data_IF_208647818454
#
_entry.id   IF_208647818454
#
_cell.length_a   1.000
_cell.length_b   1.000
_cell.length_c   1.000
_cell.angle_alpha   90.00
_cell.angle_beta   90.00
_cell.angle_gamma   90.00
#
_symmetry.space_group_name_H-M   'P 1'
#
loop_
_entity.id
_entity.type
_entity.pdbx_description
1 polymer ?
#
# COMPACT_ATOMS: atom_id res chain seq x y z
N UNK A 1 50.45 24.04 -33.06
CA UNK A 1 49.31 22.94 -32.89
C UNK A 1 48.64 22.93 -34.47
N UNK A 2 48.77 22.08 -35.09
CA UNK A 2 48.26 21.57 -36.53
C UNK A 2 46.78 21.32 -36.82
N UNK A 3 46.05 22.23 -37.64
CA UNK A 3 44.13 22.12 -37.74
C UNK A 3 44.07 20.63 -37.42
N UNK A 4 44.69 20.01 -37.90
CA UNK A 4 43.63 18.42 -37.73
C UNK A 4 43.39 17.70 -36.78
N UNK A 5 44.43 18.41 -35.39
CA UNK A 5 44.15 18.09 -34.40
C UNK A 5 43.19 18.58 -33.04
N UNK A 6 42.65 19.92 -33.84
CA UNK A 6 41.66 21.26 -33.27
C UNK A 6 40.03 20.22 -33.87
N UNK A 7 40.49 19.54 -35.41
CA UNK A 7 39.16 19.05 -35.69
C UNK A 7 39.05 17.37 -34.65
N UNK A 8 40.22 16.66 -34.47
CA UNK A 8 39.44 15.90 -34.10
C UNK A 8 39.12 15.96 -32.41
N UNK A 9 39.26 17.19 -31.84
CA UNK A 9 38.89 17.88 -30.38
C UNK A 9 37.14 18.09 -30.18
N UNK A 10 36.53 18.80 -31.80
CA UNK A 10 35.81 19.07 -31.68
C UNK A 10 34.92 18.02 -32.20
N UNK A 11 35.17 16.83 -32.72
CA UNK A 11 34.51 15.43 -32.96
C UNK A 11 33.99 14.79 -31.82
N UNK A 12 34.74 14.85 -31.10
CA UNK A 12 34.99 13.97 -29.76
C UNK A 12 33.94 14.73 -28.63
N UNK A 13 33.74 15.91 -28.77
CA UNK A 13 32.52 16.50 -27.92
C UNK A 13 31.26 16.30 -28.50
N UNK A 14 30.92 16.34 -29.95
CA UNK A 14 29.40 15.98 -30.51
C UNK A 14 29.29 14.43 -30.07
N UNK A 15 30.53 13.81 -29.82
CA UNK A 15 29.95 12.38 -29.29
C UNK A 15 29.17 11.85 -28.10
N UNK A 16 29.76 12.90 -26.95
CA UNK A 16 29.51 12.68 -25.52
C UNK A 16 28.18 13.55 -25.23
N UNK A 17 27.49 13.85 -25.76
CA UNK A 17 25.83 14.21 -26.36
C UNK A 17 25.39 13.63 -26.49
N UNK A 18 25.46 12.38 -27.52
CA UNK A 18 24.32 11.84 -27.77
C UNK A 18 23.90 10.87 -27.20
N UNK A 19 24.79 10.32 -25.66
CA UNK A 19 24.50 9.40 -24.79
C UNK A 19 23.77 9.84 -23.50
N UNK A 20 22.92 11.24 -23.19
CA UNK A 20 22.48 11.48 -22.55
C UNK A 20 21.15 10.63 -22.16
N UNK A 21 20.84 9.50 -21.25
CA UNK A 21 20.26 9.05 -21.01
C UNK A 21 18.51 10.17 -21.20
N UNK A 22 17.41 9.69 -22.22
CA UNK A 22 16.51 10.06 -22.50
C UNK A 22 15.83 9.97 -21.08
N UNK A 23 15.34 11.03 -20.30
CA UNK A 23 14.37 10.73 -18.97
C UNK A 23 13.51 9.63 -19.86
N UNK A 24 12.49 9.07 -19.14
CA UNK A 24 11.78 8.09 -19.18
C UNK A 24 10.06 9.51 -19.61
N UNK A 25 9.65 9.04 -21.26
CA UNK A 25 9.04 9.84 -21.48
C UNK A 25 8.17 9.86 -20.61
N UNK A 26 7.08 10.44 -19.93
CA UNK A 26 5.69 10.19 -19.52
C UNK A 26 4.45 9.91 -20.32
N UNK A 27 3.44 9.31 -19.74
CA UNK A 27 2.87 8.60 -21.23
C UNK A 27 2.19 9.11 -22.22
N UNK A 28 1.64 8.91 -23.32
CA UNK A 28 1.41 9.88 -24.51
C UNK A 28 0.19 10.19 -23.99
N UNK A 29 0.09 11.84 -24.79
CA UNK A 29 -1.19 12.66 -24.37
C UNK A 29 -2.82 11.63 -24.54
N UNK A 30 -3.46 11.88 -23.36
CA UNK A 30 -4.76 11.08 -23.45
C UNK A 30 -4.55 9.72 -22.91
N UNK A 31 -3.43 9.50 -22.45
CA UNK A 31 -2.96 8.56 -21.85
C UNK A 31 -2.59 8.39 -19.98
N UNK A 32 -3.65 7.30 -19.27
CA UNK A 32 -3.00 7.28 -17.66
C UNK A 32 -2.49 6.42 -17.31
N UNK A 33 -1.81 6.18 -17.05
CA UNK A 33 -1.19 4.79 -15.91
C UNK A 33 -1.51 4.67 -14.50
N UNK A 34 -2.44 3.80 -14.56
CA UNK A 34 -2.80 3.17 -12.99
C UNK A 34 -2.43 2.66 -12.62
N UNK A 35 -1.89 2.66 -11.40
CA UNK A 35 -1.01 1.39 -10.43
C UNK A 35 -1.61 0.90 -9.09
N UNK A 36 -1.44 -0.12 -9.70
CA UNK A 36 -2.31 -1.19 -8.58
C UNK A 36 -1.19 -1.79 -7.75
N UNK A 37 -1.48 -1.94 -6.24
CA UNK A 37 -0.56 -2.85 -5.11
C UNK A 37 -0.88 -4.26 -5.06
N UNK A 38 0.05 -4.64 -5.23
CA UNK A 38 0.53 -6.37 -5.53
C UNK A 38 0.71 -6.95 -4.43
N UNK A 39 -1.02 -6.86 -3.34
CA UNK A 39 -1.92 -7.27 -2.10
C UNK A 39 -1.85 -9.21 -2.23
N UNK A 40 -1.68 -9.51 -3.47
CA UNK A 40 -2.27 -10.55 -3.98
C UNK A 40 -1.48 -10.60 -5.31
N UNK A 41 -1.38 -11.90 -5.76
CA UNK A 41 -0.86 -12.38 -7.02
C UNK A 41 -1.17 -11.72 -8.27
N UNK A 42 -0.20 -11.57 -9.33
CA UNK A 42 -1.11 -10.40 -10.04
C UNK A 42 -1.83 -10.88 -10.81
N UNK A 43 -2.66 -12.10 -11.70
CA UNK A 43 -3.62 -12.47 -12.04
C UNK A 43 -4.57 -12.10 -11.26
N UNK A 44 -4.59 -12.77 -9.84
CA UNK A 44 -5.89 -12.58 -9.29
C UNK A 44 -6.05 -10.77 -9.40
N UNK A 45 -5.10 -9.72 -8.92
CA UNK A 45 -5.22 -8.27 -9.26
C UNK A 45 -5.54 -7.88 -10.62
N UNK A 46 -5.28 -8.46 -11.62
CA UNK A 46 -5.74 -8.32 -13.15
C UNK A 46 -7.36 -8.71 -12.92
N UNK A 47 -7.84 -10.04 -12.72
CA UNK A 47 -8.92 -10.39 -12.79
C UNK A 47 -10.21 -9.20 -11.93
N UNK A 48 -9.30 -8.71 -10.74
CA UNK A 48 -10.65 -7.84 -10.17
C UNK A 48 -10.60 -6.49 -10.39
N UNK A 49 -9.24 -5.76 -10.93
CA UNK A 49 -9.61 -4.58 -11.57
C UNK A 49 -9.49 -4.35 -12.72
N UNK A 50 -9.46 -4.85 -14.07
CA UNK A 50 -9.85 -4.87 -15.14
C UNK A 50 -11.12 -4.34 -15.54
N UNK A 51 -12.03 -4.99 -14.44
CA UNK A 51 -13.56 -4.41 -15.03
C UNK A 51 -13.42 -2.67 -14.78
N UNK A 52 -13.29 -2.68 -13.88
CA UNK A 52 -13.21 -1.19 -13.08
C UNK A 52 -12.28 -0.20 -13.83
N UNK A 53 -10.85 -0.24 -14.43
CA UNK A 53 -10.26 0.02 -15.31
C UNK A 53 -10.77 -0.09 -16.79
N UNK A 54 -11.83 -0.66 -17.40
CA UNK A 54 -12.54 -0.46 -18.77
C UNK A 54 -13.56 -0.07 -18.35
N UNK A 55 -14.43 0.10 -17.34
CA UNK A 55 -15.33 1.32 -17.46
C UNK A 55 -14.63 3.13 -16.99
N UNK A 56 -13.80 2.67 -16.46
CA UNK A 56 -12.90 4.42 -16.52
C UNK A 56 -12.77 4.79 -17.55
N UNK A 57 -12.26 3.95 -18.72
CA UNK A 57 -11.72 4.28 -20.03
C UNK A 57 -12.99 4.51 -20.40
N UNK A 58 -14.19 3.61 -20.64
CA UNK A 58 -15.27 4.43 -21.43
C UNK A 58 -15.72 5.13 -20.97
N UNK A 59 -15.77 5.90 -19.50
CA UNK A 59 -16.19 6.82 -19.39
C UNK A 59 -15.80 8.27 -19.30
N UNK A 60 -14.56 8.30 -19.75
CA UNK A 60 -13.55 9.06 -19.10
C UNK A 60 -12.95 9.81 -20.61
N UNK A 61 -13.05 8.63 -21.64
CA UNK A 61 -12.91 8.89 -23.26
C UNK A 61 -11.17 8.59 -23.06
N UNK A 62 -10.22 8.30 -22.03
CA UNK A 62 -8.99 8.50 -21.55
C UNK A 62 -8.49 6.98 -21.79
N UNK A 63 -7.23 6.82 -22.27
CA UNK A 63 -6.53 5.20 -22.37
C UNK A 63 -5.89 4.83 -21.67
N UNK A 64 -6.63 3.77 -20.66
CA UNK A 64 -6.09 3.04 -18.80
C UNK A 64 -5.39 2.68 -19.55
N UNK A 65 -3.60 2.43 -18.67
CA UNK A 65 -2.86 1.27 -18.66
C UNK A 65 -2.86 0.85 -17.26
N UNK A 66 -2.79 -0.05 -16.84
CA UNK A 66 -2.90 -0.73 -15.62
C UNK A 66 -1.21 -1.04 -15.58
N UNK A 67 -0.36 -1.01 -14.45
CA UNK A 67 0.70 -1.07 -13.99
C UNK A 67 0.57 -1.76 -12.00
N UNK A 68 1.10 -3.08 -12.64
CA UNK A 68 1.06 -4.25 -11.43
C UNK A 68 2.83 -4.26 -10.81
N UNK A 69 2.53 -3.34 -9.78
CA UNK A 69 4.32 -3.10 -8.87
C UNK A 69 4.46 -4.81 -8.43
N UNK A 70 5.33 -4.74 -8.50
CA UNK A 70 6.24 -6.53 -7.85
C UNK A 70 6.11 -5.85 -6.71
N UNK A 71 6.50 -5.03 -5.71
CA UNK A 71 6.39 -4.54 -4.10
C UNK A 71 5.93 -3.19 -4.03
N UNK A 72 5.80 -2.61 -3.14
CA UNK A 72 5.32 -1.43 -2.35
C UNK A 72 6.27 -0.47 -3.07
N UNK A 73 7.73 -0.79 -2.76
CA UNK A 73 8.67 0.53 -3.39
C UNK A 73 8.40 0.56 -5.10
N UNK A 74 7.84 -0.50 -5.64
CA UNK A 74 8.19 0.03 -6.92
C UNK A 74 7.18 0.62 -7.65
N UNK A 75 6.03 0.69 -7.15
CA UNK A 75 5.16 1.52 -7.04
C UNK A 75 5.32 3.21 -6.81
N UNK A 76 5.92 3.03 -5.56
CA UNK A 76 6.23 4.39 -5.21
C UNK A 76 7.48 4.95 -6.29
N UNK A 77 8.59 4.59 -6.78
CA UNK A 77 9.29 4.81 -7.57
C UNK A 77 9.00 5.25 -9.00
N UNK A 78 8.16 4.25 -9.22
CA UNK A 78 7.26 4.15 -10.65
C UNK A 78 6.46 5.92 -10.48
N UNK A 79 5.67 5.96 -9.58
CA UNK A 79 5.14 7.66 -9.49
C UNK A 79 6.26 8.21 -9.29
N UNK A 80 7.08 8.67 -8.83
CA UNK A 80 8.44 9.08 -8.25
C UNK A 80 9.14 9.88 -10.09
N UNK A 81 9.51 8.75 -10.83
CA UNK A 81 9.19 8.54 -12.13
C UNK A 81 9.30 8.57 -13.10
N UNK A 82 7.82 9.16 -13.01
CA UNK A 82 6.44 9.68 -13.89
C UNK A 82 6.09 8.59 -14.39
N UNK A 83 6.59 7.29 -14.26
CA UNK A 83 5.80 6.19 -14.72
C UNK A 83 4.40 5.72 -14.72
N UNK A 84 4.06 6.09 -13.71
CA UNK A 84 2.33 6.46 -13.33
C UNK A 84 1.79 7.65 -12.65
N UNK A 85 0.32 7.85 -13.17
CA UNK A 85 0.09 8.69 -12.78
C UNK A 85 -0.73 8.77 -12.24
N UNK A 86 -1.50 7.54 -11.76
CA UNK A 86 -2.67 7.37 -10.54
C UNK A 86 -2.34 6.25 -10.02
N UNK A 87 -3.60 5.63 -9.17
CA UNK A 87 -3.20 4.34 -8.37
C UNK A 87 -3.86 4.28 -7.14
N UNK A 88 -3.91 2.83 -6.64
CA UNK A 88 -4.53 2.47 -5.68
C UNK A 88 -3.00 2.19 -4.85
N UNK A 89 -2.63 2.69 -3.06
CA UNK A 89 -1.94 2.81 -2.39
C UNK A 89 -2.46 2.00 -0.83
N UNK A 90 -1.25 1.19 -0.06
CA UNK A 90 -1.86 1.09 1.26
C UNK A 90 -1.77 2.57 1.38
N UNK A 91 -2.05 3.15 2.89
CA UNK A 91 -2.11 3.97 3.83
C UNK A 91 -0.28 4.25 3.99
N UNK A 92 0.55 3.61 4.37
CA UNK A 92 2.17 3.77 4.63
C UNK A 92 2.71 3.57 3.13
N UNK A 93 2.44 3.40 2.12
CA UNK A 93 2.90 2.95 0.53
C UNK A 93 2.62 4.73 0.05
N UNK A 94 1.14 4.73 0.36
CA UNK A 94 0.47 6.00 0.12
C UNK A 94 1.71 7.77 0.42
N UNK A 95 1.69 7.12 1.80
CA UNK A 95 2.59 8.58 2.79
C UNK A 95 3.97 8.77 2.04
N UNK A 96 4.46 7.43 1.73
CA UNK A 96 5.66 7.52 0.93
C UNK A 96 5.61 8.47 -0.76
N UNK A 97 4.59 8.19 -1.45
CA UNK A 97 4.42 8.49 -2.18
C UNK A 97 3.69 10.01 -2.28
N UNK A 98 3.04 10.30 -1.16
CA UNK A 98 3.24 11.74 -1.07
C UNK A 98 4.66 12.56 -0.54
N UNK A 99 5.01 11.69 -0.51
CA UNK A 99 6.57 12.99 0.64
C UNK A 99 7.65 12.28 -0.40
N UNK A 100 8.01 11.56 -1.16
CA UNK A 100 8.99 11.65 -1.96
C UNK A 100 8.72 11.12 -3.62
N UNK A 101 7.56 10.89 -4.23
CA UNK A 101 7.10 10.83 -5.43
C UNK A 101 6.31 12.32 -6.10
N UNK A 102 6.28 13.16 -4.99
CA UNK A 102 4.96 14.14 -5.51
C UNK A 102 3.72 13.99 -5.64
N UNK A 103 3.55 12.67 -4.73
CA UNK A 103 1.69 12.21 -5.15
C UNK A 103 0.80 13.23 -3.73
N UNK A 104 -0.49 13.26 -4.30
CA UNK A 104 -1.53 13.78 -3.27
C UNK A 104 -2.56 12.75 -3.53
N UNK A 105 -3.54 13.03 -2.59
CA UNK A 105 -3.86 11.78 -1.77
C UNK A 105 -5.43 12.67 -2.52
N UNK A 106 -6.25 12.53 -3.34
CA UNK A 106 -7.61 12.70 -3.61
C UNK A 106 -8.81 12.16 -3.34
N UNK A 107 -8.83 11.14 -3.10
CA UNK A 107 -10.01 10.12 -2.61
C UNK A 107 -9.23 8.55 -1.70
N UNK A 108 -9.98 7.89 -1.18
CA UNK A 108 -10.14 6.48 -0.23
C UNK A 108 -11.15 5.73 -1.18
N UNK A 109 -10.76 4.55 -0.69
CA UNK A 109 -11.51 3.29 -0.48
C UNK A 109 -12.47 3.52 0.54
N UNK A 110 -13.61 2.72 0.59
CA UNK A 110 -14.15 2.42 1.84
C UNK A 110 -14.64 1.29 2.02
N UNK A 111 -15.52 0.43 3.46
CA UNK A 111 -15.45 -0.82 3.06
C UNK A 111 -16.97 -1.17 2.54
N UNK A 112 -16.98 -2.29 1.61
CA UNK A 112 -18.21 -2.25 0.65
C UNK A 112 -19.23 -2.62 1.55
N UNK A 113 -19.57 -2.90 3.24
CA UNK A 113 -20.49 -3.42 3.87
C UNK A 113 -19.65 -2.58 5.69
N UNK A 114 -20.71 -2.57 5.98
CA UNK A 114 -20.33 -1.86 8.12
C UNK A 114 -19.46 -0.33 7.56
N UNK A 115 -18.81 -0.48 8.80
CA UNK A 115 -18.04 1.10 9.25
C UNK A 115 -16.88 0.58 8.64
N UNK A 116 -16.03 2.07 7.85
CA UNK A 116 -15.09 1.82 7.01
C UNK A 116 -13.75 1.41 8.72
N UNK A 117 -13.30 1.18 7.60
CA UNK A 117 -11.75 0.27 8.23
C UNK A 117 -11.09 -1.21 8.10
N UNK A 118 -10.06 -1.30 8.25
CA UNK A 118 -9.93 -2.79 8.51
C UNK A 118 -8.44 -3.19 9.61
N UNK A 119 -8.61 -4.06 9.73
CA UNK A 119 -7.39 -4.23 10.61
C UNK A 119 -6.13 -5.42 10.29
N UNK A 120 -4.99 -5.09 11.11
CA UNK A 120 -3.48 -5.86 10.68
C UNK A 120 -3.86 -7.20 11.79
N UNK A 121 -3.78 -8.17 11.04
CA UNK A 121 -3.98 -9.58 12.06
C UNK A 121 -2.34 -9.84 11.84
N UNK A 122 -2.67 -11.05 13.04
CA UNK A 122 -1.21 -12.24 13.15
C UNK A 122 -1.99 -13.79 12.90
N UNK A 123 -1.86 -14.63 11.73
CA UNK A 123 -2.62 -15.84 11.28
C UNK A 123 -1.81 -16.89 11.46
N UNK A 124 -2.28 -17.75 12.20
CA UNK A 124 -1.62 -19.27 11.87
C UNK A 124 -2.44 -20.37 11.60
N UNK A 125 -1.83 -21.84 11.33
CA UNK A 125 -3.04 -22.82 10.72
C UNK A 125 -3.61 -23.32 12.09
N UNK A 126 -5.35 -23.24 11.72
CA UNK A 126 -6.11 -23.44 12.46
C UNK A 126 -5.64 -25.05 12.88
N UNK A 127 -6.15 -24.97 14.08
CA UNK A 127 -5.58 -26.36 15.20
C UNK A 127 -4.06 -26.68 15.34
N UNK A 128 -3.43 -25.64 14.84
CA UNK A 128 -1.74 -25.96 15.27
C UNK A 128 -1.95 -25.53 16.71
N UNK A 129 -2.76 -25.21 17.42
CA UNK A 129 -2.51 -24.68 18.83
C UNK A 129 -1.28 -23.57 18.97
N UNK A 130 -1.39 -22.79 18.17
CA UNK A 130 0.04 -21.72 18.31
C UNK A 130 -0.89 -20.78 18.76
N UNK A 131 -0.93 -19.91 19.99
CA UNK A 131 -1.16 -19.15 20.52
C UNK A 131 -0.14 -18.20 20.55
N UNK A 132 -1.27 -16.61 20.90
CA UNK A 132 0.07 -15.12 20.81
C UNK A 132 1.17 -15.04 21.47
N UNK A 133 0.69 -16.37 22.66
CA UNK A 133 2.44 -16.09 23.50
C UNK A 133 3.08 -16.64 23.27
N UNK A 134 2.51 -17.62 22.82
CA UNK A 134 3.58 -18.61 22.11
C UNK A 134 4.55 -17.89 20.71
N UNK A 135 4.01 -17.50 19.81
CA UNK A 135 4.40 -16.59 18.81
C UNK A 135 5.55 -15.39 19.33
N UNK A 136 5.13 -14.88 20.44
CA UNK A 136 5.94 -13.88 21.20
C UNK A 136 6.94 -14.79 22.32
N UNK A 137 7.23 -15.63 22.93
CA UNK A 137 8.13 -16.32 23.60
C UNK A 137 9.56 -16.03 22.66
N UNK A 138 9.40 -15.69 21.85
CA UNK A 138 10.67 -15.51 21.11
C UNK A 138 11.78 -16.73 21.11
N UNK A 139 11.75 -18.06 20.81
CA UNK A 139 12.57 -18.82 21.05
C UNK A 139 13.46 -19.32 20.11
N UNK A 140 13.55 -18.47 18.91
CA UNK A 140 13.25 -19.00 17.30
C UNK A 140 13.54 -20.58 16.99
N UNK A 141 12.42 -20.80 17.20
CA UNK A 141 12.08 -21.92 17.10
C UNK A 141 10.70 -21.89 15.89
N UNK A 142 9.81 -20.90 15.42
CA UNK A 142 9.41 -20.66 14.58
C UNK A 142 9.63 -19.73 12.94
N UNK A 143 9.11 -20.53 12.07
CA UNK A 143 8.64 -19.91 10.92
C UNK A 143 7.86 -19.10 10.66
N UNK A 144 8.60 -17.52 10.66
CA UNK A 144 7.30 -16.22 10.14
C UNK A 144 7.56 -15.45 9.22
N UNK A 145 6.41 -14.94 8.37
CA UNK A 145 6.83 -14.51 7.49
C UNK A 145 6.38 -12.95 7.95
N UNK A 146 6.47 -11.50 7.80
CA UNK A 146 6.08 -10.51 7.40
C UNK A 146 5.19 -9.68 6.08
N UNK A 147 4.71 -9.20 6.07
CA UNK A 147 4.24 -8.46 4.58
C UNK A 147 5.64 -7.49 4.29
N UNK A 148 4.96 -6.47 3.02
CA UNK A 148 6.27 -6.39 2.53
C UNK A 148 6.90 -4.87 3.42
N UNK A 149 7.93 -3.94 3.20
CA UNK A 149 8.54 -3.39 4.41
C UNK A 149 8.04 -2.27 4.26
N UNK A 150 6.77 -1.59 2.89
CA UNK A 150 6.00 -0.65 3.18
C UNK A 150 4.34 -0.94 2.92
N UNK A 151 4.18 -1.79 3.94
CA UNK A 151 3.06 -2.25 3.94
C UNK A 151 2.31 -2.04 5.70
N UNK A 152 0.84 -0.90 5.58
CA UNK A 152 0.55 -0.50 6.68
C UNK A 152 0.33 -1.80 7.70
N UNK A 153 -0.31 -2.96 7.15
CA UNK A 153 -0.74 -4.22 7.87
C UNK A 153 -0.33 -5.05 8.21
N UNK A 154 0.88 -4.98 7.09
CA UNK A 154 1.71 -6.61 7.08
C UNK A 154 3.29 -6.08 7.80
N UNK A 155 3.37 -5.01 8.11
CA UNK A 155 4.80 -4.39 9.08
C UNK A 155 4.50 -3.50 9.65
N UNK A 156 3.94 -1.85 9.34
CA UNK A 156 4.00 -0.78 10.28
C UNK A 156 2.83 -1.56 11.38
N UNK A 157 1.84 -1.70 11.59
CA UNK A 157 1.05 -2.18 12.62
C UNK A 157 1.52 -2.40 13.37
N UNK A 158 1.75 -4.18 13.04
CA UNK A 158 2.94 -5.22 13.96
C UNK A 158 3.73 -4.83 14.53
N UNK A 159 4.32 -3.86 14.29
CA UNK A 159 5.77 -2.94 14.28
C UNK A 159 5.14 -2.29 15.49
N UNK A 160 4.15 -1.65 14.84
CA UNK A 160 3.69 -0.04 16.56
C UNK A 160 3.16 -0.91 17.63
N UNK A 161 2.09 -1.84 17.38
CA UNK A 161 1.37 -1.76 18.48
C UNK A 161 1.87 -3.43 18.60
N UNK A 162 2.19 -4.12 18.40
CA UNK A 162 2.67 -5.81 18.92
C UNK A 162 4.16 -5.84 19.39
N UNK A 163 4.83 -5.96 18.69
CA UNK A 163 6.53 -6.04 18.55
C UNK A 163 7.00 -5.08 18.94
N UNK A 164 7.16 -3.98 18.95
CA UNK A 164 7.90 -3.02 18.74
C UNK A 164 7.90 -2.55 20.45
N UNK A 165 6.83 -2.70 21.19
CA UNK A 165 6.31 -2.18 22.82
C UNK A 165 7.03 -2.94 23.59
N UNK A 166 7.27 -4.32 22.97
CA UNK A 166 7.71 -5.46 23.63
C UNK A 166 9.43 -5.94 23.46
N UNK A 167 9.65 -4.44 22.88
CA UNK A 167 11.13 -4.85 22.24
C UNK A 167 11.52 -6.05 21.53
N UNK A 168 10.50 -6.56 20.85
CA UNK A 168 11.11 -7.72 19.99
C UNK A 168 10.99 -7.29 18.28
N UNK A 169 12.39 -7.83 17.81
CA UNK A 169 12.91 -8.09 16.45
C UNK A 169 12.71 -9.34 16.41
N UNK A 170 11.60 -8.99 15.12
CA UNK A 170 11.44 -10.41 14.39
C UNK A 170 12.30 -11.03 13.74
N UNK A 171 13.44 -10.46 13.07
CA UNK A 171 14.80 -11.16 12.55
C UNK A 171 15.41 -12.01 13.98
N UNK A 172 15.02 -11.69 15.12
CA UNK A 172 16.43 -12.19 16.18
C UNK A 172 15.56 -13.01 17.39
N UNK A 173 13.86 -13.02 17.22
CA UNK A 173 12.71 -13.26 17.46
C UNK A 173 12.32 -15.02 16.53
N UNK A 174 12.20 -15.13 15.35
CA UNK A 174 12.36 -16.25 15.09
C UNK A 174 13.12 -16.81 14.43
N UNK A 175 12.95 -18.42 13.93
CA UNK A 175 13.74 -19.28 13.15
C UNK A 175 14.35 -18.65 11.64
N UNK A 176 13.17 -18.08 11.10
CA UNK A 176 13.15 -17.99 9.55
C UNK A 176 12.11 -16.66 9.85
N UNK A 177 12.31 -15.51 9.08
CA UNK A 177 11.56 -14.36 8.83
C UNK A 177 11.69 -13.90 7.27
N UNK A 178 10.43 -13.90 6.71
CA UNK A 178 10.61 -14.17 5.36
C UNK A 178 9.32 -12.56 4.86
N UNK A 179 9.49 -12.20 3.63
CA UNK A 179 8.64 -11.08 3.49
C UNK A 179 7.99 -11.40 2.04
N UNK A 180 6.71 -11.46 1.73
CA UNK A 180 5.76 -12.01 1.11
C UNK A 180 4.39 -10.71 0.97
N UNK A 181 3.84 -10.93 0.15
CA UNK A 181 2.32 -10.47 -0.15
C UNK A 181 1.25 -10.87 0.72
N UNK A 182 0.06 -10.86 0.69
CA UNK A 182 -0.56 -11.24 2.14
C UNK A 182 -1.22 -12.71 1.64
N UNK A 183 -1.55 -12.43 0.45
CA UNK A 183 -2.30 -13.95 -0.31
C UNK A 183 -1.18 -15.07 -0.41
N UNK A 184 0.20 -14.82 -0.77
CA UNK A 184 1.22 -15.69 -0.72
C UNK A 184 1.28 -16.43 0.91
N UNK A 185 1.55 -15.19 1.70
CA UNK A 185 1.50 -15.63 3.32
C UNK A 185 0.50 -16.16 4.11
N UNK A 186 -0.81 -16.14 3.83
CA UNK A 186 -1.98 -16.79 4.25
C UNK A 186 -1.89 -17.97 3.42
N UNK A 187 -1.32 -18.45 2.20
CA UNK A 187 -1.66 -20.04 1.88
C UNK A 187 -0.27 -20.74 1.77
N UNK A 188 0.38 -19.93 2.50
CA UNK A 188 1.64 -20.89 2.90
C UNK A 188 1.34 -20.89 4.63
N UNK A 189 0.98 -20.19 5.34
CA UNK A 189 0.33 -20.32 6.83
C UNK A 189 -1.01 -21.47 6.88
N UNK A 190 -1.55 -22.19 5.78
CA UNK A 190 -2.89 -22.96 5.62
C UNK A 190 -2.07 -24.02 5.86
N UNK A 191 -0.97 -24.10 4.37
CA UNK A 191 -0.15 -25.73 3.93
C UNK A 191 0.63 -25.97 5.24
N UNK A 192 0.82 -24.76 6.20
CA UNK A 192 1.92 -25.11 7.21
C UNK A 192 3.31 -24.75 6.73
N UNK A 193 3.73 -24.12 5.85
CA UNK A 193 5.15 -23.79 5.50
C UNK A 193 5.81 -22.73 6.26
N UNK A 194 4.56 -22.26 6.96
CA UNK A 194 4.97 -21.03 7.84
C UNK A 194 4.21 -21.15 9.08
N UNK A 195 4.86 -21.22 10.27
CA UNK A 195 4.17 -21.29 11.43
C UNK A 195 3.00 -20.13 11.85
N UNK A 196 3.55 -18.86 11.47
CA UNK A 196 2.61 -17.86 11.50
C UNK A 196 3.11 -16.96 10.86
N UNK A 197 2.10 -15.40 10.21
CA UNK A 197 2.19 -14.56 9.42
C UNK A 197 1.58 -13.15 9.92
N UNK A 198 2.32 -12.15 9.79
CA UNK A 198 1.29 -11.04 9.62
C UNK A 198 0.04 -11.17 8.23
N UNK A 199 -0.77 -10.50 8.40
CA UNK A 199 -1.90 -9.93 7.53
C UNK A 199 -2.25 -8.86 7.73
N UNK A 200 -4.13 -9.06 7.06
CA UNK A 200 -5.00 -8.24 7.05
C UNK A 200 -6.46 -8.42 6.68
N UNK A 201 -7.21 -8.10 7.56
CA UNK A 201 -9.00 -8.66 7.31
C UNK A 201 -9.55 -8.40 5.73
N UNK A 202 -8.59 -7.40 4.93
CA UNK A 202 -9.62 -6.96 3.76
C UNK A 202 -8.68 -8.32 2.98
N UNK A 203 -7.56 -8.62 2.89
CA UNK A 203 -6.83 -10.27 2.22
C UNK A 203 -7.59 -11.22 2.49
N UNK A 204 -8.15 -11.50 3.86
CA UNK A 204 -9.16 -13.13 4.39
C UNK A 204 -10.58 -12.41 3.68
N UNK A 205 -11.14 -11.80 3.53
CA UNK A 205 -12.61 -11.29 2.88
C UNK A 205 -12.19 -11.28 1.63
N UNK A 206 -11.27 -10.78 0.75
CA UNK A 206 -11.07 -10.92 -0.94
C UNK A 206 -10.62 -12.65 -0.95
N UNK A 207 -10.16 -13.29 -0.18
CA UNK A 207 -9.45 -14.92 -0.55
C UNK A 207 -11.04 -14.99 -0.38
N UNK A 208 -11.85 -15.46 1.02
CA UNK A 208 -13.23 -15.65 1.15
C UNK A 208 -14.28 -15.26 -0.17
N UNK A 209 -14.26 -14.87 -0.81
CA UNK A 209 -15.11 -14.33 -2.00
C UNK A 209 -14.57 -15.10 -3.20
N UNK A 210 -13.47 -15.46 -3.45
CA UNK A 210 -12.72 -16.66 -4.28
C UNK A 210 -13.66 -17.66 -4.19
N UNK A 211 -14.06 -18.05 -5.35
CA UNK A 211 -14.95 -19.54 -5.37
C UNK A 211 -13.85 -20.71 -5.66
N UNK A 212 -12.44 -20.60 -5.55
CA UNK A 212 -11.31 -21.45 -5.67
C UNK A 212 -11.36 -22.30 -4.28
N UNK A 213 -11.24 -24.08 -4.83
CA UNK A 213 -11.58 -24.86 -3.68
C UNK A 213 -9.83 -24.71 -2.95
N UNK A 214 -8.92 -24.27 -3.62
CA UNK A 214 -8.18 -23.29 -2.72
C UNK A 214 -7.66 -22.49 -2.19
N UNK A 215 -8.79 -21.26 -2.73
CA UNK A 215 -9.20 -20.42 -1.71
C UNK A 215 -9.93 -20.99 -0.46
N UNK A 216 -10.89 -21.10 -0.64
CA UNK A 216 -11.49 -22.13 0.42
C UNK A 216 -11.02 -22.10 1.41
N UNK A 217 -10.61 -23.66 0.83
CA UNK A 217 -9.75 -24.23 1.90
C UNK A 217 -8.34 -23.36 2.65
N UNK A 218 -7.64 -22.58 2.14
CA UNK A 218 -6.83 -21.50 3.27
C UNK A 218 -7.30 -20.65 3.77
N UNK A 219 -8.49 -19.71 3.85
CA UNK A 219 -9.33 -19.73 4.85
C UNK A 219 -9.91 -20.63 5.80
N UNK A 220 -10.67 -21.49 5.60
CA UNK A 220 -10.65 -22.48 6.42
C UNK A 220 -9.69 -23.05 7.49
N UNK A 221 -8.56 -23.27 6.87
CA UNK A 221 -7.35 -23.59 7.66
C UNK A 221 -6.50 -22.76 8.59
N UNK A 222 -6.48 -21.22 8.51
CA UNK A 222 -6.44 -20.61 9.03
C UNK A 222 -7.15 -19.80 10.26
N UNK A 223 -6.81 -19.37 11.18
CA UNK A 223 -7.22 -18.51 12.43
C UNK A 223 -6.22 -17.50 13.26
N UNK A 224 -7.17 -16.55 13.44
CA UNK A 224 -6.42 -15.37 13.83
C UNK A 224 -6.22 -15.15 15.32
N UNK A 225 -4.90 -15.17 15.39
CA UNK A 225 -4.59 -15.09 17.13
C UNK A 225 -3.75 -13.44 17.78
N UNK A 226 -4.03 -12.63 16.28
CA UNK A 226 -4.12 -11.14 16.98
C UNK A 226 -4.23 -10.75 16.03
N UNK A 227 -5.07 -9.31 16.57
CA UNK A 227 -5.41 -7.72 15.87
C UNK A 227 -5.15 -6.71 16.43
N UNK A 228 -5.33 -5.77 15.00
CA UNK A 228 -4.68 -4.31 15.55
C UNK A 228 -5.97 -3.52 15.82
N UNK A 229 -5.87 -2.63 16.20
CA UNK A 229 -6.31 -1.02 16.17
C UNK A 229 -6.87 -0.63 14.83
N UNK A 230 -8.40 -0.62 14.56
CA UNK A 230 -8.83 0.23 13.33
C UNK A 230 -7.55 1.05 12.70
N UNK A 231 -7.25 0.69 11.48
CA UNK A 231 -6.71 1.25 10.06
C UNK A 231 -7.37 1.63 9.43
N UNK A 232 -6.82 3.15 9.04
CA UNK A 232 -8.20 3.60 8.21
C UNK A 232 -7.66 2.89 6.65
N UNK A 233 -8.86 3.20 5.66
CA UNK A 233 -8.97 2.91 4.56
C UNK A 233 -7.65 3.23 3.45
N UNK A 234 -7.46 2.81 2.31
CA UNK A 234 -6.61 2.94 1.80
C UNK A 234 -7.02 4.06 0.98
N UNK A 235 -5.72 4.44 0.41
CA UNK A 235 -5.95 6.08 -0.55
C UNK A 235 -5.80 5.79 -1.96
N UNK A 236 -6.28 6.30 -3.00
CA UNK A 236 -5.97 6.63 -3.94
C UNK A 236 -5.28 7.98 -4.18
N UNK A 237 -4.08 7.84 -4.81
CA UNK A 237 -3.47 8.59 -5.07
C UNK A 237 -2.75 8.83 -6.32
N UNK A 238 -2.61 10.52 -6.64
CA UNK A 238 -2.20 10.68 -8.00
C UNK A 238 -1.01 11.68 -7.87
N UNK A 239 -0.38 11.85 -8.86
CA UNK A 239 0.78 12.94 -9.00
C UNK A 239 0.00 14.51 -9.29
N UNK A 240 0.84 15.05 -8.34
CA UNK A 240 0.50 16.40 -7.60
C UNK A 240 1.19 17.64 -8.76
N UNK A 241 1.71 17.14 -10.11
CA UNK A 241 1.76 17.55 -11.07
C UNK A 241 1.04 17.33 -12.64
N UNK A 242 -0.20 16.03 -12.55
CA UNK A 242 -1.03 16.04 -13.64
C UNK A 242 -1.69 17.47 -14.04
N UNK A 243 -2.07 17.37 -15.13
CA UNK A 243 -2.86 18.43 -15.75
C UNK A 243 -4.41 18.69 -14.90
N UNK A 244 -4.94 19.83 -14.21
CA UNK A 244 -6.17 19.90 -13.81
C UNK A 244 -7.23 19.67 -14.49
N UNK A 245 -7.26 19.27 -15.65
CA UNK A 245 -8.72 18.80 -15.91
C UNK A 245 -8.56 17.12 -16.51
N UNK A 246 -7.53 16.85 -16.92
CA UNK A 246 -7.08 15.61 -16.29
C UNK A 246 -7.49 14.60 -15.28
N UNK A 247 -7.13 15.54 -14.38
CA UNK A 247 -6.97 15.31 -12.47
C UNK A 247 -9.09 14.92 -12.24
N UNK A 248 -9.63 16.54 -12.59
CA UNK A 248 -10.98 16.53 -12.58
C UNK A 248 -11.57 15.14 -13.26
N UNK A 249 -11.35 14.67 -13.97
CA UNK A 249 -11.95 13.61 -15.02
C UNK A 249 -11.85 12.44 -13.89
N UNK A 250 -10.85 12.41 -14.06
CA UNK A 250 -10.40 11.20 -12.87
C UNK A 250 -11.68 10.96 -11.51
N UNK A 251 -10.77 12.30 -11.39
CA UNK A 251 -11.35 12.49 -9.54
C UNK A 251 -13.29 12.04 -9.88
N UNK A 252 -13.72 13.08 -10.86
CA UNK A 252 -15.64 12.68 -11.31
C UNK A 252 -15.93 11.26 -11.63
N UNK A 253 -15.29 10.57 -12.31
CA UNK A 253 -15.39 9.18 -12.43
C UNK A 253 -15.46 8.21 -11.17
N UNK A 254 -13.83 8.32 -10.54
CA UNK A 254 -13.99 7.51 -9.34
C UNK A 254 -14.94 7.98 -7.98
N UNK A 255 -15.21 8.94 -7.86
CA UNK A 255 -15.90 9.45 -6.55
C UNK A 255 -17.41 9.34 -7.13
N UNK A 256 -17.83 9.32 -8.04
CA UNK A 256 -19.30 8.53 -8.91
C UNK A 256 -20.07 7.54 -9.03
N UNK A 257 -18.50 6.46 -8.68
CA UNK A 257 -18.56 5.26 -9.20
C UNK A 257 -19.13 4.32 -8.17
N UNK A 258 -20.41 3.44 -8.45
CA UNK A 258 -21.11 2.92 -7.59
C UNK A 258 -21.79 3.86 -6.55
N UNK A 259 -22.05 4.58 -6.78
CA UNK A 259 -23.01 5.86 -6.38
C UNK A 259 -24.34 6.11 -6.72
N UNK A 260 -25.37 5.98 -5.62
CA UNK A 260 -26.70 6.08 -6.06
C UNK A 260 -27.65 4.70 -6.52
N UNK A 261 -29.00 4.70 -6.44
CA UNK A 261 -29.67 3.30 -6.71
C UNK A 261 -29.78 3.00 -7.98
N UNK A 262 -29.08 3.15 -8.96
CA UNK A 262 -29.33 2.93 -10.49
C UNK A 262 -28.92 1.36 -10.79
N UNK A 263 -29.51 0.66 -12.04
CA UNK A 263 -28.51 -0.35 -12.45
C UNK A 263 -27.77 -0.13 -12.50
N UNK A 264 -27.04 0.67 -13.15
CA UNK A 264 -25.63 0.70 -13.54
C UNK A 264 -24.74 1.30 -12.37
N UNK A 265 -25.09 1.80 -11.26
CA UNK A 265 -24.63 2.11 -9.44
C UNK A 265 -24.70 0.47 -8.94
N UNK A 266 -25.66 -0.66 -9.06
CA UNK A 266 -25.28 -1.59 -8.49
C UNK A 266 -24.64 -2.33 -9.19
N UNK A 267 -24.24 -2.58 -10.55
CA UNK A 267 -23.33 -3.16 -11.30
C UNK A 267 -21.44 -2.49 -10.71
N UNK A 268 -21.71 -1.38 -10.61
CA UNK A 268 -20.81 -0.72 -10.53
C UNK A 268 -20.16 -1.49 -9.10
N UNK A 269 -20.79 -1.31 -7.92
CA UNK A 269 -20.52 -1.83 -6.76
C UNK A 269 -20.31 -3.71 -6.82
N UNK A 270 -20.65 -3.59 -7.28
CA UNK A 270 -20.30 -5.74 -7.79
C UNK A 270 -18.72 -5.77 -8.30
N UNK A 271 -18.67 -4.73 -8.92
CA UNK A 271 -16.85 -4.43 -9.81
C UNK A 271 -16.29 -4.04 -8.75
N UNK A 272 -16.22 -3.13 -7.61
CA UNK A 272 -15.73 -2.86 -6.83
C UNK A 272 -15.41 -3.24 -5.58
N UNK A 273 -16.64 -4.67 -5.52
CA UNK A 273 -16.84 -5.66 -4.22
C UNK A 273 -15.15 -6.46 -4.06
N UNK A 274 -15.45 -6.94 -5.67
CA UNK A 274 -14.04 -7.99 -6.34
C UNK A 274 -12.63 -7.16 -5.87
N UNK A 275 -12.43 -6.29 -5.58
CA UNK A 275 -11.44 -5.48 -4.86
C UNK A 275 -11.56 -4.67 -3.29
N UNK A 276 -12.64 -5.59 -2.90
CA UNK A 276 -12.79 -5.37 -1.19
C UNK A 276 -13.14 -4.01 -0.88
N UNK A 277 -13.42 -3.07 -1.93
CA UNK A 277 -13.93 -1.57 -1.64
C UNK A 277 -16.10 -1.41 -1.47
N UNK A 278 -16.50 -0.20 -1.05
CA UNK A 278 -17.54 0.28 -1.48
C UNK A 278 -17.03 1.56 -2.64
N UNK A 279 -18.28 2.31 -2.83
CA UNK A 279 -18.21 3.76 -3.58
C UNK A 279 -16.89 4.55 -2.44
N UNK A 280 -15.78 4.92 -3.50
CA UNK A 280 -15.00 5.82 -3.27
C UNK A 280 -15.46 7.03 -2.32
N UNK A 281 -14.74 7.48 -1.51
CA UNK A 281 -15.04 8.68 -0.52
C UNK A 281 -14.12 9.70 -0.75
N UNK A 282 -14.08 11.49 -1.22
CA UNK A 282 -13.42 12.22 -1.27
C UNK A 282 -12.00 11.94 0.02
N UNK A 283 -11.29 12.30 -0.13
CA UNK A 283 -9.86 12.48 1.08
C UNK A 283 -8.55 13.77 0.79
N UNK A 284 -7.97 14.14 1.37
CA UNK A 284 -6.67 14.89 1.37
C UNK A 284 -5.89 13.98 1.83
N UNK A 285 -4.51 14.53 2.05
CA UNK A 285 -3.17 13.90 2.90
C UNK A 285 -3.34 14.07 4.17
N UNK A 286 -4.41 14.88 4.92
CA UNK A 286 -4.62 14.73 5.80
C UNK A 286 -5.23 13.45 6.60
N UNK A 287 -5.81 12.83 5.88
CA UNK A 287 -6.28 11.36 5.64
C UNK A 287 -5.12 10.25 6.18
N UNK A 288 -3.95 10.25 5.81
CA UNK A 288 -2.70 9.56 6.54
C UNK A 288 -2.17 10.53 7.68
N UNK A 289 -2.99 11.09 8.69
CA UNK A 289 -2.41 11.70 9.93
C UNK A 289 -2.55 10.30 11.24
N UNK A 290 -3.31 9.38 10.83
CA UNK A 290 -2.99 8.28 11.76
C UNK A 290 -1.56 7.27 11.58
N UNK A 291 -1.61 7.39 10.12
CA UNK A 291 -0.62 6.40 9.54
C UNK A 291 1.02 7.37 9.55
N UNK A 292 1.06 8.28 10.17
CA UNK A 292 2.33 9.49 10.26
C UNK A 292 2.44 9.30 11.70
N UNK A 293 1.14 9.32 12.67
CA UNK A 293 1.26 9.26 14.13
C UNK A 293 1.65 7.72 14.50
N UNK A 294 1.63 6.48 13.69
CA UNK A 294 2.10 5.25 13.59
C UNK A 294 3.62 5.12 13.70
N UNK A 295 3.45 5.49 12.56
CA UNK A 295 5.15 6.07 12.08
C UNK A 295 6.21 6.81 13.52
N UNK A 296 5.64 8.02 13.74
CA UNK A 296 6.16 8.71 14.69
C UNK A 296 6.76 7.74 16.23
N UNK A 297 5.28 6.94 16.23
CA UNK A 297 4.95 6.10 17.79
C UNK A 297 5.93 4.65 17.27
N UNK A 298 6.66 3.96 16.37
CA UNK A 298 7.46 3.21 15.81
C UNK A 298 8.29 3.55 16.08
N UNK A 299 8.89 4.36 15.83
CA UNK A 299 10.21 5.39 15.23
C UNK A 299 10.33 5.57 16.66
N UNK A 300 9.54 6.09 17.83
CA UNK A 300 10.15 6.44 19.16
C UNK A 300 10.62 5.01 19.59
N UNK A 301 9.30 4.42 19.92
CA UNK A 301 9.90 2.63 20.20
C UNK A 301 11.05 2.31 20.02
N UNK A 302 11.49 2.17 18.85
CA UNK A 302 12.67 1.93 18.06
C UNK A 302 13.55 2.68 18.62
N UNK A 303 13.61 4.05 18.97
CA UNK A 303 14.90 5.24 19.58
C UNK A 303 15.14 4.67 21.09
N UNK A 304 13.67 5.11 21.36
CA UNK A 304 14.14 4.21 22.99
C UNK A 304 14.81 2.53 23.41
N UNK A 305 14.40 1.56 22.26
CA UNK A 305 14.61 0.22 22.58
C UNK A 305 16.08 0.63 22.04
N UNK A 306 16.60 1.49 21.66
CA UNK A 306 18.35 1.50 21.10
C UNK A 306 19.14 2.05 21.89
N UNK A 307 18.00 2.85 23.05
CA UNK A 307 18.80 3.60 23.86
C UNK A 307 19.61 5.23 23.25
N UNK A 308 18.59 5.11 22.03
CA UNK A 308 19.01 6.64 21.80
C UNK A 308 18.23 7.88 22.09
N UNK A 309 18.93 7.95 23.06
CA UNK A 309 17.81 9.71 23.48
C UNK A 309 17.25 10.99 22.03
N UNK A 310 18.45 11.36 21.24
CA UNK A 310 18.15 11.92 20.25
C UNK A 310 17.13 11.75 18.92
N UNK A 311 17.29 10.65 18.87
CA UNK A 311 16.35 9.80 17.81
C UNK A 311 15.22 9.67 18.48
N UNK A 312 15.08 9.61 19.46
CA UNK A 312 13.88 9.61 20.63
C UNK A 312 13.28 10.49 20.78
N UNK A 313 13.66 11.82 21.39
CA UNK A 313 13.48 13.56 20.78
C UNK A 313 12.90 13.83 19.83
N UNK A 314 13.41 13.26 18.68
CA UNK A 314 12.61 13.57 17.35
C UNK A 314 11.95 13.11 17.37
N UNK A 315 11.50 11.97 16.57
CA UNK A 315 10.26 10.97 17.20
C UNK A 315 9.12 11.27 17.69
N UNK A 316 9.65 11.86 19.08
CA UNK A 316 8.60 12.22 19.89
C UNK A 316 7.65 13.77 19.38
N UNK A 317 8.91 14.71 18.83
CA UNK A 317 8.18 16.06 18.44
C UNK A 317 7.81 15.97 17.27
N UNK A 318 7.81 14.89 16.33
CA UNK A 318 7.04 14.12 14.86
C UNK A 318 5.77 13.96 15.81
N UNK A 319 5.76 12.83 16.59
CA UNK A 319 4.16 12.66 17.20
C UNK A 319 3.52 13.66 17.85
N UNK A 320 4.27 14.49 18.68
CA UNK A 320 3.28 16.05 19.12
C UNK A 320 2.90 16.60 17.90
N UNK A 321 3.66 16.98 17.00
CA UNK A 321 3.12 17.55 15.66
C UNK A 321 1.76 17.25 15.32
N UNK A 322 1.85 15.37 15.05
CA UNK A 322 1.23 14.72 14.07
C UNK A 322 -0.22 14.98 15.12
N UNK A 323 -0.31 14.89 16.36
CA UNK A 323 -1.38 14.66 17.74
C UNK A 323 -1.73 16.27 17.74
N UNK A 324 -1.02 17.13 17.24
CA UNK A 324 -1.65 18.61 17.14
C UNK A 324 -2.39 18.80 15.94
N UNK A 325 -1.85 18.86 14.55
CA UNK A 325 -2.66 18.37 13.28
C UNK A 325 -3.56 17.31 13.96
N UNK A 326 -4.24 16.59 14.44
CA UNK A 326 -4.99 15.93 14.05
C UNK A 326 -6.58 16.77 15.13
N UNK A 327 -5.81 17.10 16.01
CA UNK A 327 -6.68 17.83 17.06
C UNK A 327 -7.09 18.93 16.47
N UNK A 328 -6.31 19.42 15.65
CA UNK A 328 -6.88 20.94 15.26
C UNK A 328 -7.92 20.49 13.76
N UNK A 329 -7.67 19.34 13.12
CA UNK A 329 -8.68 19.06 12.09
C UNK A 329 -10.01 18.44 13.04
N UNK A 330 -9.63 18.02 13.80
CA UNK A 330 -11.08 17.84 14.81
C UNK A 330 -11.98 18.56 15.26
N UNK A 331 -11.39 20.49 15.62
CA UNK A 331 -11.69 21.22 16.06
C UNK A 331 -12.26 21.75 15.00
N UNK A 332 -12.53 21.83 13.54
CA UNK A 332 -12.54 22.05 12.55
C UNK A 332 -14.36 21.55 11.69
N UNK A 333 -14.05 20.23 12.15
CA UNK A 333 -14.92 19.87 11.76
C UNK A 333 -16.53 19.39 12.94
N UNK A 334 -16.26 19.52 14.01
CA UNK A 334 -17.33 20.30 14.77
C UNK A 334 -17.53 21.24 15.06
#
# INVERSE_FOLDING_TARGET
MTPARLALLLAAGLALAACQPRAPEGPPPGTVRFSIMSTENIQAAQGAWTPFLADMEKATGLKIEPYYGTNYTALIEAMRFKQTDVGWFTNQSGLEAVRRSGGEIFARTTKPEGPDGYQALIVVKKGSGLTLDRILACDQTLNFAMGDAKSTSGTLAPMTWLFGPRNIRPETCFKTVRSANHEANLFAVSMGQLDAATNNSQSIARLADQKTEAAQKAVADIEVVWRSPTLPEDPMVWRRDLDPALKAKIRDFILAYGVGDTDEARRQRAVIRAIQTGPFKPADDTHLLPVREMEATAAMIEARNRKDPAAEAKAKASLDQVQAEQKALAAKAG
#
